data_IF_896393226709
#
_entry.id   IF_896393226709
#
_cell.length_a   1.000
_cell.length_b   1.000
_cell.length_c   1.000
_cell.angle_alpha   90.00
_cell.angle_beta   90.00
_cell.angle_gamma   90.00
#
_symmetry.space_group_name_H-M   'P 1'
#
loop_
_entity.id
_entity.type
_entity.pdbx_description
1 polymer ?
#
# COMPACT_ATOMS: atom_id res chain seq x y z
N UNK A 1 0.75 33.35 -25.47
CA UNK A 1 -0.70 32.90 -25.66
C UNK A 1 -0.51 31.29 -25.05
N UNK A 2 -0.73 30.93 -23.59
CA UNK A 2 -0.98 29.86 -23.14
C UNK A 2 -2.28 29.41 -23.24
N UNK A 3 -1.83 27.86 -24.12
CA UNK A 3 -3.37 27.04 -24.58
C UNK A 3 -3.36 26.46 -23.13
N UNK A 4 -4.56 27.12 -22.51
CA UNK A 4 -4.81 26.29 -21.22
C UNK A 4 -5.33 24.73 -22.06
N UNK A 5 -4.73 23.85 -21.50
CA UNK A 5 -5.09 22.24 -21.78
C UNK A 5 -6.36 22.23 -20.43
N UNK A 6 -7.69 22.03 -21.44
CA UNK A 6 -8.65 21.75 -20.92
C UNK A 6 -8.28 20.78 -19.41
N UNK A 7 -8.65 20.70 -18.26
CA UNK A 7 -8.56 20.39 -17.06
C UNK A 7 -9.50 19.15 -17.67
N UNK A 8 -8.50 17.70 -16.98
CA UNK A 8 -9.18 16.26 -17.67
C UNK A 8 -10.27 16.27 -16.67
N UNK A 9 -11.36 16.12 -16.90
CA UNK A 9 -12.66 15.96 -16.47
C UNK A 9 -12.05 14.09 -15.97
N UNK A 10 -12.08 13.87 -14.67
CA UNK A 10 -12.13 12.00 -14.36
C UNK A 10 -13.28 11.68 -14.78
N UNK A 11 -12.95 10.59 -15.74
CA UNK A 11 -13.50 9.51 -16.38
C UNK A 11 -14.18 8.47 -15.44
N UNK A 12 -15.03 8.11 -14.57
CA UNK A 12 -15.02 7.38 -13.71
C UNK A 12 -14.82 5.77 -14.58
N UNK A 13 -15.54 5.62 -15.68
CA UNK A 13 -15.40 3.99 -15.85
C UNK A 13 -14.05 4.09 -16.13
N UNK A 14 -13.66 4.89 -16.98
CA UNK A 14 -11.90 4.74 -17.25
C UNK A 14 -11.12 4.86 -16.15
N UNK A 15 -11.04 5.55 -14.76
CA UNK A 15 -10.63 5.01 -14.19
C UNK A 15 -10.92 3.31 -13.34
N UNK A 16 -11.88 3.62 -13.68
CA UNK A 16 -12.56 2.20 -12.73
C UNK A 16 -11.92 1.06 -13.80
N UNK A 17 -11.58 1.03 -14.68
CA UNK A 17 -10.58 -0.08 -16.03
C UNK A 17 -9.31 -0.08 -15.68
N UNK A 18 -8.61 0.91 -15.52
CA UNK A 18 -7.43 1.05 -15.55
C UNK A 18 -6.82 0.94 -13.79
N UNK A 19 -7.98 0.71 -12.83
CA UNK A 19 -7.68 0.46 -11.33
C UNK A 19 -7.90 -1.37 -11.35
N UNK A 20 -8.42 -1.65 -11.85
CA UNK A 20 -8.98 -3.20 -12.27
C UNK A 20 -7.93 -3.48 -12.52
N UNK A 21 -7.19 -3.79 -14.05
CA UNK A 21 -5.92 -3.59 -14.33
C UNK A 21 -4.48 -3.75 -13.81
N UNK A 22 -4.90 -2.16 -13.04
CA UNK A 22 -3.52 -2.44 -12.25
C UNK A 22 -3.15 -3.39 -11.13
N UNK A 23 -5.04 -3.61 -10.56
CA UNK A 23 -5.12 -4.58 -9.38
C UNK A 23 -4.76 -5.94 -9.70
N UNK A 24 -5.24 -6.45 -11.25
CA UNK A 24 -4.93 -8.52 -11.61
C UNK A 24 -3.79 -8.31 -12.11
N UNK A 25 -2.67 -7.30 -12.61
CA UNK A 25 -1.69 -7.71 -13.15
C UNK A 25 -0.60 -7.10 -12.21
N UNK A 26 -0.67 -6.30 -11.28
CA UNK A 26 0.11 -6.21 -10.06
C UNK A 26 0.13 -5.97 -8.97
N UNK A 27 -1.14 -5.68 -8.62
CA UNK A 27 -1.21 -5.11 -6.59
C UNK A 27 -1.80 -6.61 -5.89
N UNK A 28 -2.23 -7.54 -6.76
CA UNK A 28 -2.76 -8.93 -5.96
C UNK A 28 -1.56 -9.80 -5.76
N UNK A 29 -0.27 -9.45 -6.69
CA UNK A 29 0.45 -10.14 -6.49
C UNK A 29 1.83 -9.71 -5.32
N UNK A 30 1.69 -8.02 -4.83
CA UNK A 30 2.20 -7.54 -4.19
C UNK A 30 1.76 -7.39 -2.98
N UNK A 31 0.40 -7.87 -2.82
CA UNK A 31 -0.45 -8.09 -1.75
C UNK A 31 -0.21 -9.68 -1.15
N UNK A 32 -0.30 -10.44 -2.00
CA UNK A 32 0.17 -11.96 -1.59
C UNK A 32 1.57 -11.85 -1.09
N UNK A 33 2.73 -11.14 -1.88
CA UNK A 33 4.17 -11.38 -1.04
C UNK A 33 4.20 -10.77 0.27
N UNK A 34 3.18 -9.25 0.51
CA UNK A 34 3.28 -8.69 1.52
C UNK A 34 2.49 -9.38 2.69
N UNK A 35 1.42 -10.14 2.09
CA UNK A 35 0.66 -11.24 3.54
C UNK A 35 1.81 -12.58 4.19
N UNK A 36 2.63 -12.82 3.32
CA UNK A 36 3.73 -13.59 3.36
C UNK A 36 4.76 -13.21 4.90
N UNK A 37 4.89 -11.84 4.97
CA UNK A 37 5.26 -11.50 5.76
C UNK A 37 4.83 -11.11 6.99
N UNK A 38 5.14 -11.78 8.36
CA UNK A 38 4.20 -11.39 9.84
C UNK A 38 5.10 -10.48 10.20
N UNK A 39 5.09 -9.02 9.75
CA UNK A 39 5.44 -8.15 10.35
C UNK A 39 3.85 -7.27 11.18
N UNK A 40 3.90 -7.83 12.65
CA UNK A 40 3.53 -7.59 13.32
C UNK A 40 3.56 -6.40 14.01
N UNK A 41 2.25 -5.27 14.67
CA UNK A 41 2.73 -4.35 15.61
C UNK A 41 3.06 -4.50 16.43
N UNK A 42 4.13 -3.11 16.88
CA UNK A 42 5.27 -3.76 18.32
C UNK A 42 4.24 -4.49 19.39
N UNK A 43 3.16 -3.66 19.88
CA UNK A 43 2.33 -4.00 20.45
C UNK A 43 2.25 -6.20 20.69
N UNK A 44 2.36 -6.81 19.65
CA UNK A 44 2.19 -7.88 19.87
C UNK A 44 3.73 -8.68 19.22
N UNK A 45 4.43 -8.09 18.51
CA UNK A 45 5.97 -8.34 18.51
C UNK A 45 6.84 -7.27 19.39
N UNK A 46 7.31 -7.04 20.69
CA UNK A 46 7.93 -6.92 20.93
C UNK A 46 9.49 -6.34 20.76
N UNK A 47 10.10 -7.35 20.08
CA UNK A 47 11.30 -7.71 19.29
C UNK A 47 11.49 -6.96 17.97
N UNK A 48 10.02 -6.35 17.39
CA UNK A 48 10.07 -5.78 16.05
C UNK A 48 10.91 -5.33 15.31
N UNK A 49 11.67 -4.55 16.19
CA UNK A 49 12.97 -4.02 15.35
C UNK A 49 13.99 -4.99 15.24
N UNK A 50 14.53 -5.88 16.29
CA UNK A 50 15.46 -7.03 15.61
C UNK A 50 14.91 -7.48 14.84
N UNK A 51 13.50 -8.09 14.33
CA UNK A 51 12.89 -8.95 13.66
C UNK A 51 13.46 -8.23 11.82
N UNK A 52 13.31 -7.18 11.80
CA UNK A 52 13.18 -5.90 10.57
C UNK A 52 12.11 -6.05 9.77
N UNK A 53 11.16 -7.19 10.18
CA UNK A 53 10.16 -7.36 9.41
C UNK A 53 9.33 -5.82 8.67
N UNK A 54 9.32 -5.24 9.44
CA UNK A 54 8.11 -3.75 9.61
C UNK A 54 9.04 -2.95 8.49
N UNK A 55 10.38 -2.89 8.72
CA UNK A 55 11.61 -2.24 7.46
C UNK A 55 10.93 -2.98 6.41
N UNK A 56 11.27 -4.17 6.48
CA UNK A 56 11.03 -5.00 4.94
C UNK A 56 9.62 -5.16 3.98
N UNK A 57 8.92 -4.82 5.10
CA UNK A 57 7.73 -4.25 4.37
C UNK A 57 6.99 -3.03 4.04
N UNK A 58 7.70 -1.64 4.65
CA UNK A 58 7.64 -0.51 4.11
C UNK A 58 8.96 -0.26 3.19
N UNK A 59 10.17 -0.93 3.24
CA UNK A 59 10.75 -0.88 2.01
C UNK A 59 10.21 -1.25 0.54
N UNK A 60 9.80 -2.77 0.50
CA UNK A 60 8.52 -2.91 -0.30
C UNK A 60 7.80 -2.28 -0.73
N UNK A 61 7.14 -1.74 -0.11
CA UNK A 61 6.11 -0.93 -0.31
C UNK A 61 6.32 0.19 -1.38
N UNK A 62 7.82 1.06 -0.01
CA UNK A 62 8.54 2.05 -1.18
C UNK A 62 8.92 1.78 -2.81
N UNK A 63 9.68 0.98 -2.98
CA UNK A 63 10.23 0.45 -3.83
C UNK A 63 9.17 0.01 -5.31
N UNK A 64 8.00 -0.64 -4.66
CA UNK A 64 6.86 -0.48 -5.64
C UNK A 64 6.03 1.26 -6.24
N UNK A 65 5.97 1.98 -5.26
CA UNK A 65 5.39 3.03 -5.43
C UNK A 65 6.74 3.70 -6.39
N UNK A 66 7.87 3.90 -6.01
CA UNK A 66 9.05 4.45 -6.67
C UNK A 66 8.64 3.85 -8.12
N UNK A 67 8.21 2.41 -8.58
CA UNK A 67 8.66 1.80 -9.68
C UNK A 67 7.28 1.96 -10.54
N UNK A 68 6.20 2.75 -9.93
CA UNK A 68 5.09 3.69 -10.67
C UNK A 68 5.35 4.67 -11.36
N UNK A 69 6.30 5.47 -11.06
CA UNK A 69 7.19 6.41 -11.81
C UNK A 69 5.98 7.63 -11.80
N UNK A 70 5.01 7.51 -10.77
CA UNK A 70 4.21 9.17 -10.88
C UNK A 70 4.92 10.02 -11.20
N UNK A 71 4.65 10.82 -11.42
CA UNK A 71 4.71 12.43 -11.98
C UNK A 71 4.61 13.12 -10.95
N UNK A 72 5.32 13.97 -10.71
CA UNK A 72 5.57 14.72 -8.99
C UNK A 72 5.48 14.17 -7.49
N UNK A 73 5.79 12.79 -7.73
CA UNK A 73 6.04 12.00 -6.54
C UNK A 73 7.36 12.77 -5.79
N UNK A 74 7.01 12.58 -4.97
CA UNK A 74 8.18 12.38 -3.76
C UNK A 74 7.91 11.57 -3.10
N UNK A 75 9.31 11.35 -2.50
CA UNK A 75 8.87 9.87 -1.40
C UNK A 75 9.98 10.01 -0.08
N UNK A 76 9.67 9.86 1.18
CA UNK A 76 10.35 9.27 2.25
C UNK A 76 10.18 8.35 2.97
N UNK A 77 10.95 7.50 3.51
CA UNK A 77 11.23 6.45 4.59
C UNK A 77 11.34 7.08 5.56
N UNK A 78 10.95 7.37 6.87
CA UNK A 78 10.95 8.78 8.18
C UNK A 78 10.86 7.56 9.01
N UNK A 79 12.63 7.67 9.40
CA UNK A 79 13.09 6.51 10.81
C UNK A 79 13.44 7.64 11.81
N UNK A 80 12.42 7.42 12.80
CA UNK A 80 13.18 7.61 14.30
C UNK A 80 13.56 6.81 15.18
N UNK A 81 14.66 6.96 16.07
CA UNK A 81 15.11 5.95 17.17
C UNK A 81 13.78 5.87 18.44
N UNK A 82 13.53 4.44 17.87
CA UNK A 82 12.94 3.80 19.07
C UNK A 82 11.39 3.61 18.58
N UNK A 83 11.18 4.26 17.28
CA UNK A 83 9.67 4.25 16.59
C UNK A 83 10.02 3.37 14.99
N UNK A 84 8.63 2.75 14.94
CA UNK A 84 8.30 2.14 13.69
C UNK A 84 8.64 2.87 12.29
N UNK A 85 9.04 2.40 11.20
CA UNK A 85 9.22 3.18 10.36
C UNK A 85 7.87 3.98 9.84
N UNK A 86 7.91 4.91 8.83
CA UNK A 86 6.96 5.63 8.39
C UNK A 86 7.20 5.87 6.97
N UNK A 87 6.01 5.51 5.57
CA UNK A 87 6.27 5.53 4.31
C UNK A 87 5.74 6.90 4.02
N UNK A 88 5.98 8.29 3.69
CA UNK A 88 5.28 8.97 3.11
C UNK A 88 5.90 10.00 2.05
N UNK A 89 4.66 9.99 0.82
CA UNK A 89 5.10 10.37 -0.10
C UNK A 89 3.74 11.21 -0.27
N UNK A 90 4.23 12.52 -1.32
CA UNK A 90 3.48 13.53 -1.90
C UNK A 90 3.32 13.69 -3.55
N UNK A 91 2.33 14.02 -4.02
CA UNK A 91 2.34 14.09 -5.68
C UNK A 91 2.05 15.14 -5.44
N UNK A 92 2.12 16.24 -6.07
CA UNK A 92 1.74 17.58 -6.53
C UNK A 92 0.62 17.90 -7.73
N UNK A 93 0.03 18.23 -7.01
CA UNK A 93 -1.05 19.14 -7.99
C UNK A 93 -0.86 19.43 -9.80
N UNK A 94 -1.14 19.26 -10.47
CA UNK A 94 -1.05 19.39 -12.04
C UNK A 94 -1.52 20.65 -12.41
N UNK A 95 -2.44 21.35 -11.41
CA UNK A 95 -3.28 22.31 -11.57
C UNK A 95 -2.41 23.38 -10.77
N UNK A 96 -1.62 24.46 -10.94
CA UNK A 96 -1.26 25.27 -10.40
C UNK A 96 -1.87 25.98 -9.81
N UNK A 97 -3.36 26.15 -9.61
CA UNK A 97 -4.25 27.14 -8.95
C UNK A 97 -5.08 25.85 -7.73
N UNK A 98 -4.64 25.04 -7.83
CA UNK A 98 -4.91 23.51 -6.60
C UNK A 98 -4.62 24.06 -4.97
N UNK A 99 -5.59 24.63 -4.81
CA UNK A 99 -5.29 24.89 -3.14
C UNK A 99 -5.53 24.05 -1.96
N UNK A 100 -6.26 22.75 -2.66
CA UNK A 100 -7.04 21.89 -1.90
C UNK A 100 -5.78 20.44 -1.56
N UNK A 101 -5.75 19.87 -0.40
CA UNK A 101 -5.09 18.43 -0.23
C UNK A 101 -5.78 17.64 -0.06
N UNK A 102 -5.63 16.39 -0.61
CA UNK A 102 -6.36 15.47 0.28
C UNK A 102 -5.10 14.47 1.08
N UNK A 103 -5.14 14.05 2.00
CA UNK A 103 -4.33 13.36 2.90
C UNK A 103 -5.50 11.63 2.72
N UNK A 104 -4.61 11.39 2.81
CA UNK A 104 -4.63 9.54 2.27
C UNK A 104 -3.67 9.03 3.83
N UNK A 105 -4.48 7.84 4.38
CA UNK A 105 -3.52 7.30 5.18
C UNK A 105 -3.71 5.53 5.32
N UNK A 106 -2.78 4.83 5.85
CA UNK A 106 -3.08 3.40 5.80
C UNK A 106 -1.65 2.81 6.68
N UNK A 107 -1.71 1.98 6.90
CA UNK A 107 -0.67 1.34 8.00
C UNK A 107 0.15 -0.52 7.13
N UNK A 108 0.86 -0.43 7.46
CA UNK A 108 1.76 -1.88 7.22
C UNK A 108 2.31 -2.87 7.99
N UNK A 109 1.82 -2.41 9.10
CA UNK A 109 2.06 -3.50 10.64
C UNK A 109 0.42 -4.08 10.55
N UNK A 110 1.06 -5.50 11.28
CA UNK A 110 -0.15 -6.56 10.99
C UNK A 110 -0.77 -6.85 11.93
N UNK A 111 -2.24 -7.06 12.95
CA UNK A 111 -2.80 -7.68 13.68
C UNK A 111 -1.95 -9.30 14.02
N UNK A 112 -2.14 -9.57 15.46
CA UNK A 112 -1.74 -10.98 15.41
C UNK A 112 -2.32 -12.42 14.74
N UNK A 113 -1.88 -13.50 14.36
CA UNK A 113 -2.67 -14.64 13.72
C UNK A 113 -3.99 -15.20 13.71
N UNK A 114 -4.37 -14.79 14.98
CA UNK A 114 -5.60 -15.25 14.83
C UNK A 114 -6.00 -16.59 14.85
N UNK A 115 -7.25 -17.37 15.21
CA UNK A 115 -7.45 -18.78 15.33
C UNK A 115 -8.86 -19.36 14.18
N UNK A 116 -8.89 -19.62 14.29
CA UNK A 116 -9.88 -20.41 13.04
C UNK A 116 -10.26 -20.61 11.41
N UNK A 117 -8.71 -20.14 11.22
CA UNK A 117 -8.53 -20.33 9.66
C UNK A 117 -8.81 -21.80 9.23
N UNK A 118 -9.46 -21.85 8.16
CA UNK A 118 -10.06 -22.82 7.83
C UNK A 118 -8.17 -24.12 7.34
N UNK A 119 -8.57 -25.28 7.08
CA UNK A 119 -7.35 -25.96 7.30
C UNK A 119 -6.59 -25.81 6.18
N UNK A 120 -6.81 -25.43 4.98
CA UNK A 120 -6.18 -24.86 4.19
C UNK A 120 -5.41 -23.35 3.76
N UNK A 121 -5.92 -22.48 4.73
CA UNK A 121 -5.67 -21.45 4.86
C UNK A 121 -5.11 -21.18 6.30
N UNK A 122 -3.91 -19.98 6.28
CA UNK A 122 -2.98 -19.42 7.62
C UNK A 122 -3.11 -17.52 7.06
N UNK A 123 -2.61 -17.44 8.71
CA UNK A 123 -2.37 -15.70 8.84
C UNK A 123 -1.46 -15.05 7.30
N UNK A 124 0.06 -15.89 6.96
CA UNK A 124 0.72 -16.25 6.45
C UNK A 124 0.72 -16.67 5.00
N UNK A 125 -0.16 -17.24 4.96
CA UNK A 125 -0.45 -18.23 3.82
C UNK A 125 -0.94 -17.83 2.83
N UNK A 126 -0.51 -16.68 2.37
CA UNK A 126 -1.43 -16.13 1.32
C UNK A 126 -2.23 -16.99 0.30
N UNK A 127 -3.43 -17.19 -0.47
CA UNK A 127 -3.88 -17.77 -0.86
C UNK A 127 -5.08 -16.62 -1.70
N UNK A 128 -5.38 -17.07 -2.87
CA UNK A 128 -6.13 -16.63 -3.92
C UNK A 128 -7.11 -17.46 -4.58
N UNK A 129 -7.94 -17.37 -4.28
CA UNK A 129 -9.53 -18.58 -4.86
C UNK A 129 -10.33 -17.91 -4.60
N UNK A 130 -11.35 -18.06 -5.98
CA UNK A 130 -12.52 -17.20 -6.10
C UNK A 130 -12.46 -15.71 -6.11
N UNK A 131 -11.66 -14.98 -6.60
CA UNK A 131 -11.69 -13.70 -6.73
C UNK A 131 -11.61 -13.08 -5.03
N UNK A 132 -10.76 -13.84 -4.54
CA UNK A 132 -10.89 -13.35 -2.90
C UNK A 132 -9.04 -14.09 -2.62
N UNK A 133 -8.44 -13.01 -2.24
CA UNK A 133 -7.54 -12.84 -1.31
C UNK A 133 -7.12 -13.61 0.20
N UNK A 134 -7.08 -14.62 0.47
CA UNK A 134 -7.65 -14.99 2.10
C UNK A 134 -5.66 -14.40 2.71
N UNK A 135 -5.67 -14.48 3.93
CA UNK A 135 -4.45 -13.61 4.75
C UNK A 135 -4.16 -12.58 5.49
N UNK A 136 -3.63 -12.60 6.93
CA UNK A 136 -3.23 -11.48 7.23
C UNK A 136 -3.40 -10.25 7.00
N UNK A 137 -3.98 -9.06 7.39
CA UNK A 137 -3.64 -7.66 7.10
C UNK A 137 -3.28 -7.21 5.45
N UNK A 138 -4.00 -8.35 4.41
CA UNK A 138 -4.62 -7.51 3.13
C UNK A 138 -5.45 -6.57 3.07
N UNK A 139 -6.71 -7.01 3.82
CA UNK A 139 -7.73 -6.12 4.02
C UNK A 139 -7.59 -4.93 5.04
N UNK A 140 -6.94 -5.15 5.87
CA UNK A 140 -6.41 -4.66 7.49
C UNK A 140 -4.88 -4.65 7.43
N UNK A 141 -4.00 -3.45 7.00
CA UNK A 141 -4.92 -2.16 5.90
C UNK A 141 -3.56 -2.38 4.95
N UNK A 142 -2.65 -3.36 4.66
CA UNK A 142 -1.87 -3.39 3.47
C UNK A 142 -1.91 -3.16 2.29
N UNK A 143 -3.66 -3.47 1.40
CA UNK A 143 -3.88 -2.84 0.15
C UNK A 143 -4.22 -0.97 0.32
N UNK A 144 -3.81 -0.35 1.51
CA UNK A 144 -4.16 1.16 1.14
C UNK A 144 -2.84 1.80 0.54
N UNK A 145 -1.58 1.20 0.87
CA UNK A 145 -0.70 2.34 0.06
C UNK A 145 -0.80 2.28 -1.88
N UNK A 146 -1.22 1.03 -2.47
CA UNK A 146 -1.73 -0.15 -3.59
C UNK A 146 -2.83 0.76 -3.97
N UNK A 147 -3.94 0.91 -3.04
CA UNK A 147 -4.99 1.70 -3.58
C UNK A 147 -5.13 3.54 -3.73
N UNK A 148 -3.99 3.68 -3.20
CA UNK A 148 -3.69 5.30 -3.08
C UNK A 148 -3.12 5.56 -4.25
N UNK A 149 -2.12 4.55 -5.13
CA UNK A 149 -1.54 5.13 -6.45
C UNK A 149 -1.81 4.62 -7.13
N UNK A 150 -2.53 4.12 -7.49
CA UNK A 150 -3.71 3.20 -8.62
C UNK A 150 -4.57 4.01 -8.95
#
# INVERSE_FOLDING_TARGET
>A
MNARVPSQILQPALALERVGQAWDDDILRQLTEYIAIPAKSPTFAPDWAQLGLLDTVVRNAATWVEAQKVAGLRLEVVRLPGRTPVLFFEIESTEAAATQTVLMYGHLDKQPEFSGWRSDLGPWTPKYEDGKLYGRGGADDGYAVYASIA
#
